data_IF_105406336133
#
_entry.id   IF_105406336133
#
_cell.length_a   1.000
_cell.length_b   1.000
_cell.length_c   1.000
_cell.angle_alpha   90.00
_cell.angle_beta   90.00
_cell.angle_gamma   90.00
#
_symmetry.space_group_name_H-M   'P 1'
#
loop_
_entity.id
_entity.type
_entity.pdbx_description
1 polymer ?
#
# COMPACT_ATOMS: atom_id res chain seq x y z
N UNK A 1 -1.27 -0.28 6.38
CA UNK A 1 -0.74 0.72 7.50
C UNK A 1 -0.64 2.46 7.21
N UNK A 2 -0.66 3.41 7.76
CA UNK A 2 -0.42 4.44 7.04
C UNK A 2 1.12 5.61 7.36
N UNK A 3 1.59 6.25 6.18
CA UNK A 3 2.59 6.63 6.81
C UNK A 3 2.19 7.92 7.34
N UNK A 4 1.32 8.49 7.25
CA UNK A 4 0.75 9.76 8.31
C UNK A 4 1.35 9.98 9.54
N UNK A 5 1.42 8.55 10.26
CA UNK A 5 1.53 8.11 11.63
C UNK A 5 2.84 8.59 11.83
N UNK A 6 3.60 7.61 11.03
CA UNK A 6 5.66 8.21 10.97
C UNK A 6 5.55 9.70 10.64
N UNK A 7 4.63 10.71 9.65
CA UNK A 7 4.94 11.87 9.50
C UNK A 7 4.80 12.49 10.79
N UNK A 8 3.41 12.47 11.65
CA UNK A 8 2.94 13.17 12.50
C UNK A 8 3.76 13.22 13.77
N UNK A 9 4.13 11.59 14.43
CA UNK A 9 4.72 11.49 15.32
C UNK A 9 6.53 10.90 15.27
N UNK A 10 7.01 10.81 14.16
CA UNK A 10 7.91 10.32 13.85
C UNK A 10 7.99 8.45 14.26
N UNK A 11 9.57 7.88 15.25
CA UNK A 11 9.43 6.74 15.20
C UNK A 11 9.62 6.30 16.08
N UNK A 12 9.17 5.55 17.14
CA UNK A 12 9.37 5.11 18.39
C UNK A 12 9.36 3.41 18.19
N UNK A 13 9.68 3.01 18.99
CA UNK A 13 9.39 0.98 18.69
C UNK A 13 9.21 1.24 20.16
N UNK A 14 8.60 0.32 20.71
CA UNK A 14 8.35 -0.38 22.20
C UNK A 14 9.90 -0.98 23.07
N UNK A 15 10.38 -1.52 21.79
CA UNK A 15 11.65 -2.42 22.14
C UNK A 15 13.02 -1.69 21.71
N UNK A 16 12.67 -0.05 21.44
CA UNK A 16 14.01 0.58 21.55
C UNK A 16 13.90 1.87 22.48
N UNK A 17 14.92 1.82 22.46
CA UNK A 17 15.27 3.15 23.66
C UNK A 17 15.46 4.28 23.08
N UNK A 18 16.01 4.62 21.82
CA UNK A 18 15.84 5.14 21.12
C UNK A 18 14.90 5.47 20.22
N UNK A 19 14.08 6.84 20.32
CA UNK A 19 13.61 7.32 19.33
C UNK A 19 13.80 8.44 18.22
N UNK A 20 13.16 8.73 17.13
CA UNK A 20 13.30 9.83 16.05
C UNK A 20 12.05 10.45 16.51
N UNK A 21 12.52 12.44 15.95
CA UNK A 21 11.14 13.04 16.05
C UNK A 21 10.84 13.03 14.10
N UNK A 22 9.60 13.69 14.17
CA UNK A 22 8.76 13.99 12.47
C UNK A 22 10.17 13.70 11.58
N UNK A 23 10.46 13.35 10.26
CA UNK A 23 10.90 13.59 9.34
C UNK A 23 10.94 14.78 8.50
N UNK A 24 12.18 15.72 8.56
CA UNK A 24 12.15 16.56 7.85
C UNK A 24 12.46 16.49 6.19
N UNK A 25 13.20 15.56 5.84
CA UNK A 25 13.44 15.13 4.59
C UNK A 25 12.59 14.07 4.27
N UNK A 26 12.50 13.70 2.79
CA UNK A 26 11.71 12.34 2.53
C UNK A 26 12.14 11.13 2.30
N UNK A 27 13.90 11.10 2.13
CA UNK A 27 14.90 10.14 2.41
C UNK A 27 14.78 9.88 3.98
N UNK A 28 14.80 10.53 4.82
CA UNK A 28 14.76 10.20 6.39
C UNK A 28 13.44 9.96 7.02
N UNK A 29 12.08 10.29 5.65
CA UNK A 29 11.17 9.65 6.27
C UNK A 29 11.02 8.14 5.76
N UNK A 30 11.39 7.71 4.61
CA UNK A 30 11.53 6.13 4.15
C UNK A 30 12.66 5.48 5.04
N UNK A 31 13.81 5.74 6.08
CA UNK A 31 14.44 5.46 6.52
C UNK A 31 13.06 4.72 8.10
N UNK A 32 12.51 6.14 8.45
CA UNK A 32 11.17 5.62 9.55
C UNK A 32 10.63 4.61 8.95
N UNK A 33 10.46 4.80 7.72
CA UNK A 33 8.86 3.16 7.07
C UNK A 33 9.57 2.10 7.12
N UNK A 34 10.95 2.44 6.35
CA UNK A 34 11.99 0.99 6.55
C UNK A 34 12.07 0.36 7.78
N UNK A 35 12.55 1.00 8.65
CA UNK A 35 12.91 0.09 10.36
C UNK A 35 11.59 0.53 10.56
N UNK A 36 10.09 1.10 10.90
CA UNK A 36 8.79 0.41 11.16
C UNK A 36 8.56 -0.92 10.60
N UNK A 37 8.69 -0.91 9.36
CA UNK A 37 8.41 -2.14 8.40
C UNK A 37 8.92 -3.60 8.71
N UNK A 38 10.38 -3.26 9.33
CA UNK A 38 11.38 -4.18 9.35
C UNK A 38 10.78 -4.62 11.12
N UNK A 39 10.41 -3.55 12.13
CA UNK A 39 10.33 -4.26 13.33
C UNK A 39 8.92 -5.03 13.35
N UNK A 40 7.76 -4.70 12.27
CA UNK A 40 6.53 -5.28 12.23
C UNK A 40 6.45 -6.39 11.70
N UNK A 41 7.64 -7.03 11.41
CA UNK A 41 8.10 -8.23 10.75
C UNK A 41 7.39 -9.62 11.77
N UNK A 42 8.21 -9.08 12.83
CA UNK A 42 8.06 -10.19 14.05
C UNK A 42 6.77 -10.48 14.65
N UNK A 43 5.98 -9.64 14.23
CA UNK A 43 4.73 -9.91 14.98
C UNK A 43 3.54 -10.30 13.50
N UNK A 44 3.85 -10.12 12.86
CA UNK A 44 2.67 -10.32 11.35
C UNK A 44 3.47 -11.56 10.69
N UNK A 45 2.44 -12.39 10.32
CA UNK A 45 3.11 -13.75 9.24
C UNK A 45 2.11 -13.57 7.92
N UNK A 46 2.15 -12.17 7.47
CA UNK A 46 1.33 -11.89 6.37
C UNK A 46 1.99 -10.59 5.84
N UNK A 47 1.71 -10.12 4.20
CA UNK A 47 1.68 -9.14 4.15
C UNK A 47 1.51 -7.37 4.81
N UNK A 48 2.49 -6.69 4.92
CA UNK A 48 2.55 -5.62 5.43
C UNK A 48 1.58 -4.02 4.34
N UNK A 49 0.80 -4.03 3.80
CA UNK A 49 0.33 -2.93 3.39
C UNK A 49 0.48 -1.17 3.42
N UNK A 50 0.82 -0.74 2.35
CA UNK A 50 1.39 0.75 2.85
C UNK A 50 0.18 1.52 1.73
N UNK A 51 -0.80 2.46 2.49
CA UNK A 51 -1.69 2.47 2.09
C UNK A 51 -1.48 4.33 1.54
N UNK A 52 -1.52 4.86 0.02
CA UNK A 52 -1.79 6.27 -0.86
C UNK A 52 -0.06 6.61 -0.66
N UNK A 53 1.26 5.91 -1.24
CA UNK A 53 2.01 6.27 -0.67
C UNK A 53 2.59 7.28 -1.30
N UNK A 54 2.13 7.58 -2.58
CA UNK A 54 2.81 8.91 -3.58
C UNK A 54 1.95 10.01 -2.95
N UNK A 55 1.15 9.61 -2.49
CA UNK A 55 -0.12 11.41 -2.16
C UNK A 55 0.61 11.36 -0.94
N UNK A 56 1.13 10.64 0.56
CA UNK A 56 1.48 10.65 1.43
C UNK A 56 2.88 11.51 1.42
N UNK A 57 3.44 10.72 0.60
CA UNK A 57 4.93 11.29 -0.03
C UNK A 57 4.87 12.59 -0.30
N UNK A 58 3.88 13.32 -1.37
CA UNK A 58 3.96 14.82 -2.23
C UNK A 58 4.41 15.44 -1.43
N UNK A 59 3.93 15.97 -0.31
CA UNK A 59 4.33 17.08 1.17
C UNK A 59 5.81 17.30 1.08
N UNK A 60 6.63 16.80 0.75
CA UNK A 60 8.04 16.30 0.85
C UNK A 60 8.79 16.90 -0.35
N UNK A 61 8.04 16.50 -1.60
CA UNK A 61 9.04 16.52 -2.98
C UNK A 61 8.94 17.53 -3.31
N UNK A 62 8.34 18.62 -2.65
CA UNK A 62 7.88 20.18 -3.00
C UNK A 62 9.22 20.64 -3.42
N UNK A 63 9.53 21.24 -4.49
CA UNK A 63 10.72 22.67 -4.92
C UNK A 63 11.75 21.20 -5.62
N UNK A 64 11.67 19.92 -5.31
CA UNK A 64 12.12 19.21 -5.96
C UNK A 64 12.17 18.80 -8.05
N UNK A 65 13.03 18.86 -8.55
CA UNK A 65 13.73 18.58 -10.17
C UNK A 65 13.08 16.80 -10.00
N UNK A 66 12.80 16.65 -11.12
CA UNK A 66 12.29 15.33 -11.47
C UNK A 66 13.44 13.87 -11.13
N UNK A 67 14.51 14.41 -11.43
CA UNK A 67 15.68 13.59 -11.27
C UNK A 67 15.85 13.39 -9.77
N UNK A 68 15.81 14.55 -8.62
CA UNK A 68 15.83 14.44 -7.08
C UNK A 68 14.40 13.67 -7.15
N UNK A 69 13.51 13.77 -7.52
CA UNK A 69 12.09 12.90 -6.99
C UNK A 69 12.86 11.64 -7.61
N UNK A 70 13.49 11.33 -8.84
CA UNK A 70 13.83 9.40 -9.08
C UNK A 70 14.74 8.95 -8.00
N UNK A 71 15.27 10.38 -7.56
CA UNK A 71 15.98 9.25 -6.70
C UNK A 71 15.94 9.17 -5.33
N UNK A 72 14.95 9.57 -4.74
CA UNK A 72 14.05 9.90 -3.52
C UNK A 72 13.00 8.08 -3.83
N UNK A 73 12.47 7.88 -5.56
CA UNK A 73 11.69 6.85 -5.56
C UNK A 73 12.55 6.12 -5.92
N UNK A 74 13.61 5.99 -6.22
CA UNK A 74 14.59 4.68 -6.13
C UNK A 74 15.18 4.14 -4.89
N UNK A 75 15.34 5.11 -3.36
CA UNK A 75 15.93 4.70 -2.69
C UNK A 75 14.41 4.12 -1.72
N UNK A 76 13.64 4.62 -1.88
CA UNK A 76 12.38 4.36 -1.11
C UNK A 76 12.26 2.12 -1.61
N UNK A 77 11.86 2.16 -3.34
CA UNK A 77 12.18 0.79 -3.59
C UNK A 77 13.09 0.11 -3.07
N UNK A 78 13.90 0.44 -3.40
CA UNK A 78 15.50 -0.64 -3.02
C UNK A 78 15.70 -0.71 -1.38
N UNK A 79 15.26 0.28 -0.64
CA UNK A 79 15.27 0.08 1.25
C UNK A 79 13.96 -1.02 1.13
N UNK A 80 13.01 -0.99 0.42
CA UNK A 80 11.78 -2.13 0.44
C UNK A 80 12.09 -3.46 0.65
N UNK A 81 12.79 -3.12 -1.19
CA UNK A 81 13.24 -4.39 -1.51
C UNK A 81 14.43 -5.39 -0.94
N UNK A 82 15.15 -4.66 -0.58
CA UNK A 82 16.35 -5.44 -0.14
C UNK A 82 16.46 -5.61 1.37
N UNK A 83 15.28 -5.94 1.81
CA UNK A 83 15.06 -6.12 3.44
C UNK A 83 14.91 -7.71 3.86
N UNK A 84 15.73 -8.20 2.94
CA UNK A 84 16.15 -10.18 2.88
C UNK A 84 17.12 -10.38 4.05
N UNK A 85 17.57 -9.24 5.06
CA UNK A 85 18.14 -9.49 6.11
C UNK A 85 17.05 -9.89 7.53
N UNK A 86 16.07 -10.18 6.94
CA UNK A 86 14.77 -10.21 7.89
C UNK A 86 14.77 -11.62 8.20
N UNK A 87 14.02 -12.20 8.72
CA UNK A 87 13.78 -13.68 9.70
C UNK A 87 13.76 -14.98 8.46
N UNK A 88 14.47 -15.54 8.23
CA UNK A 88 14.62 -16.63 7.64
C UNK A 88 14.69 -16.33 6.18
N UNK A 89 15.47 -15.41 5.92
CA UNK A 89 16.24 -14.53 4.44
C UNK A 89 15.58 -14.46 3.74
N UNK A 90 14.08 -14.38 4.14
CA UNK A 90 13.22 -13.76 2.72
C UNK A 90 12.83 -12.01 2.73
N UNK A 91 12.36 -11.65 1.84
CA UNK A 91 12.07 -10.04 1.49
C UNK A 91 10.65 -10.18 2.45
N UNK A 92 10.66 -9.04 2.95
CA UNK A 92 9.43 -8.12 4.01
C UNK A 92 8.19 -8.68 2.65
N UNK A 93 7.46 -9.13 2.72
CA UNK A 93 6.25 -8.89 2.16
C UNK A 93 5.38 -7.62 1.86
N UNK A 94 5.66 -6.68 1.17
CA UNK A 94 5.45 -5.29 1.13
C UNK A 94 4.32 -5.18 -0.03
N UNK A 95 3.22 -3.93 -0.22
CA UNK A 95 2.46 -3.85 -0.99
C UNK A 95 2.19 -2.25 -0.81
N UNK A 96 2.77 -1.44 -1.67
CA UNK A 96 2.49 -0.31 -2.08
C UNK A 96 1.37 0.31 -3.06
N UNK A 97 0.38 0.85 -2.52
CA UNK A 97 -0.92 1.69 -2.99
C UNK A 97 -0.71 2.80 -3.16
N UNK A 98 -0.05 2.53 -5.00
CA UNK A 98 0.08 3.76 -5.56
C UNK A 98 -1.32 4.06 -6.26
N UNK A 99 -1.39 5.87 -6.11
CA UNK A 99 -3.31 6.11 -7.09
C UNK A 99 -2.78 7.20 -7.90
N UNK A 100 -3.09 6.94 -9.05
CA UNK A 100 -3.14 7.75 -10.14
C UNK A 100 -4.05 9.12 -10.32
N UNK A 101 -4.50 9.54 -9.28
CA UNK A 101 -4.67 10.55 -8.40
C UNK A 101 -5.35 10.60 -7.45
N UNK A 102 -5.68 12.25 -6.63
CA UNK A 102 -5.84 12.29 -5.46
C UNK A 102 -7.03 11.75 -5.22
N UNK A 103 -7.77 10.50 -4.55
CA UNK A 103 -9.09 10.43 -4.23
C UNK A 103 -10.11 11.78 -3.44
N UNK A 104 -11.01 11.05 -4.04
CA UNK A 104 -12.27 12.53 -3.52
C UNK A 104 -12.29 12.78 -1.82
N UNK A 105 -12.06 11.92 -1.24
CA UNK A 105 -12.00 11.52 -0.35
C UNK A 105 -10.74 12.03 1.13
N UNK A 106 -9.94 12.15 0.00
CA UNK A 106 -8.82 12.79 0.70
C UNK A 106 -8.19 14.19 0.20
N UNK A 107 -9.10 14.76 -1.10
CA UNK A 107 -8.43 15.76 -1.70
C UNK A 107 -8.61 16.87 -0.69
N UNK A 108 -9.76 16.82 0.26
CA UNK A 108 -9.89 18.07 1.24
C UNK A 108 -9.05 18.07 2.35
N UNK A 109 -8.55 16.78 2.97
CA UNK A 109 -7.69 16.58 4.13
C UNK A 109 -6.73 17.25 4.36
N UNK A 110 -6.69 18.01 5.36
CA UNK A 110 -4.77 18.60 5.46
C UNK A 110 -3.61 17.77 5.55
N UNK A 111 -3.03 18.21 4.77
CA UNK A 111 -1.34 17.36 4.70
C UNK A 111 -0.56 17.65 5.72
N UNK A 112 -0.42 16.47 6.44
CA UNK A 112 0.93 16.36 7.26
C UNK A 112 2.00 16.45 6.61
N UNK A 113 2.81 17.46 6.18
CA UNK A 113 4.28 17.51 5.83
C UNK A 113 5.22 17.47 6.71
N UNK A 114 6.72 17.74 6.14
CA UNK A 114 8.05 17.80 7.21
C UNK A 114 8.03 18.56 8.31
N UNK A 115 8.70 17.76 9.73
CA UNK A 115 8.58 18.23 10.89
C UNK A 115 6.93 17.86 11.72
N UNK A 116 6.21 16.91 11.48
CA UNK A 116 4.99 16.22 11.49
C UNK A 116 4.13 17.25 11.70
N UNK A 117 3.93 18.63 10.70
CA UNK A 117 3.28 19.89 10.85
C UNK A 117 2.07 19.93 9.85
N UNK A 118 0.99 19.91 9.83
CA UNK A 118 0.25 20.17 8.33
C UNK A 118 0.67 21.60 7.46
N UNK A 119 0.87 21.83 6.56
CA UNK A 119 1.39 22.26 5.54
C UNK A 119 1.12 23.78 5.23
N UNK A 120 -0.78 23.99 5.86
CA UNK A 120 -1.34 25.05 5.33
C UNK A 120 -2.44 24.42 4.84
N UNK A 121 -1.82 23.57 3.54
CA UNK A 121 -2.58 23.12 2.49
C UNK A 121 -3.37 21.68 2.23
N UNK A 122 -3.82 21.25 1.67
CA UNK A 122 -5.00 19.90 1.20
C UNK A 122 -3.84 19.41 0.32
N UNK A 123 -4.24 17.88 0.61
CA UNK A 123 -3.56 16.55 -0.25
C UNK A 123 -4.20 16.96 -1.81
N UNK A 124 -5.31 17.27 -1.75
CA UNK A 124 -5.70 17.79 -3.41
C UNK A 124 -4.60 19.25 -4.18
N UNK A 125 -3.97 19.80 -3.26
CA UNK A 125 -2.82 20.63 -3.79
C UNK A 125 -1.39 20.33 -3.74
N UNK A 126 -1.57 18.82 -3.49
CA UNK A 126 -0.52 18.51 -3.96
C UNK A 126 -0.44 17.05 -5.03
N UNK A 127 -1.54 17.22 -5.84
CA UNK A 127 -2.02 16.61 -6.88
C UNK A 127 -1.12 16.42 -8.00
N UNK A 128 -0.28 17.51 -8.41
CA UNK A 128 1.28 17.09 -9.79
C UNK A 128 2.24 16.75 -8.97
N UNK A 129 2.72 17.05 -7.63
CA UNK A 129 3.67 16.43 -6.59
C UNK A 129 3.72 15.01 -6.31
N UNK A 130 2.15 14.28 -6.25
CA UNK A 130 1.57 12.76 -6.25
C UNK A 130 2.09 12.42 -7.24
N UNK A 131 1.59 13.13 -8.63
CA UNK A 131 1.79 11.95 -9.97
C UNK A 131 2.96 12.55 -10.63
N UNK A 132 3.73 13.15 -10.46
CA UNK A 132 5.51 12.94 -10.72
C UNK A 132 5.68 12.21 -9.87
N UNK A 133 5.65 11.63 -8.48
CA UNK A 133 6.31 10.74 -7.72
C UNK A 133 5.62 9.46 -8.32
N UNK A 134 4.54 9.16 -8.58
CA UNK A 134 3.80 8.01 -8.64
C UNK A 134 4.48 7.56 -10.20
N UNK A 135 4.63 8.43 -11.24
CA UNK A 135 5.64 8.33 -12.61
C UNK A 135 6.82 7.87 -12.06
N UNK A 136 7.47 7.99 -11.28
CA UNK A 136 9.40 8.05 -10.86
C UNK A 136 9.16 6.90 -10.42
N UNK A 137 8.00 6.70 -9.08
CA UNK A 137 8.47 4.98 -8.69
C UNK A 137 7.84 4.13 -9.81
N UNK A 138 6.92 4.58 -10.59
CA UNK A 138 6.61 3.51 -11.92
C UNK A 138 7.72 2.96 -12.90
N UNK A 139 8.93 4.37 -13.09
CA UNK A 139 10.47 4.50 -13.86
C UNK A 139 11.12 3.28 -13.10
N UNK A 140 11.44 3.20 -12.01
CA UNK A 140 12.02 2.45 -11.00
C UNK A 140 11.29 0.67 -11.15
N UNK A 141 10.00 0.82 -10.98
CA UNK A 141 9.93 -0.41 -11.13
C UNK A 141 9.93 -1.05 -12.61
N UNK A 142 9.70 -0.54 -13.26
CA UNK A 142 9.47 -0.87 -15.12
C UNK A 142 11.17 -1.10 -15.24
N UNK A 143 11.85 -0.47 -14.52
CA UNK A 143 13.73 -0.54 -14.93
C UNK A 143 14.18 -2.17 -14.18
N UNK A 144 13.55 -2.49 -13.15
CA UNK A 144 14.14 -3.18 -11.85
C UNK A 144 15.62 -3.13 -11.57
N UNK A 145 15.90 -4.05 -11.11
CA UNK A 145 17.01 -3.94 -10.28
C UNK A 145 18.28 -3.65 -11.14
N UNK A 146 19.28 -3.82 -10.57
CA UNK A 146 20.51 -3.39 -11.08
C UNK A 146 20.54 -4.60 -12.62
N UNK A 147 20.76 -6.09 -12.59
CA UNK A 147 19.95 -6.65 -13.61
C UNK A 147 19.29 -6.39 -14.68
N UNK A 148 18.50 -5.84 -14.59
CA UNK A 148 17.15 -5.87 -15.19
C UNK A 148 15.83 -6.49 -14.56
N UNK A 149 16.33 -7.60 -13.61
CA UNK A 149 15.30 -8.15 -12.89
C UNK A 149 14.01 -7.20 -12.68
N UNK A 150 12.85 -7.65 -12.50
CA UNK A 150 11.51 -7.38 -11.36
C UNK A 150 11.55 -7.26 -10.36
N UNK A 151 11.09 -6.33 -9.56
CA UNK A 151 10.92 -6.36 -8.34
C UNK A 151 9.65 -7.64 -7.77
N UNK A 152 9.87 -8.58 -6.89
CA UNK A 152 8.85 -9.05 -6.33
C UNK A 152 8.10 -8.59 -5.59
N UNK A 153 9.27 -7.60 -4.38
CA UNK A 153 8.56 -6.76 -3.49
C UNK A 153 9.41 -5.34 -3.59
N UNK A 154 8.70 -4.46 -2.90
CA UNK A 154 7.32 -4.31 -2.83
C UNK A 154 6.62 -4.20 -3.86
N UNK A 155 5.51 -4.82 -3.74
CA UNK A 155 4.43 -4.93 -5.38
C UNK A 155 3.83 -3.28 -5.59
N UNK A 156 3.35 -2.97 -6.63
CA UNK A 156 2.95 -1.77 -7.46
C UNK A 156 1.38 -2.06 -6.99
N UNK A 157 0.44 -1.85 -5.93
CA UNK A 157 -0.42 -2.02 -6.34
C UNK A 157 -1.27 -0.53 -6.55
N UNK A 158 -1.21 -0.66 -8.34
CA UNK A 158 -2.21 0.53 -8.74
C UNK A 158 -3.69 0.37 -8.89
N UNK A 159 -3.89 1.74 -7.91
CA UNK A 159 -5.09 2.32 -8.03
C UNK A 159 -5.45 3.26 -9.08
N UNK A 160 -6.83 2.65 -9.81
CA UNK A 160 -7.70 2.86 -10.73
C UNK A 160 -9.02 3.54 -10.56
N UNK A 161 -9.29 4.52 -10.36
CA UNK A 161 -10.99 4.94 -10.27
C UNK A 161 -11.73 5.88 -11.88
N UNK A 162 -12.78 5.89 -11.47
CA UNK A 162 -13.55 6.27 -12.68
C UNK A 162 -12.87 7.84 -13.52
N UNK A 163 -12.39 8.73 -12.27
CA UNK A 163 -11.42 10.08 -12.83
C UNK A 163 -10.03 9.78 -13.59
N UNK A 164 -9.84 8.74 -13.20
CA UNK A 164 -9.13 7.94 -13.81
C UNK A 164 -8.64 7.82 -15.75
N UNK A 165 -10.05 7.97 -15.44
CA UNK A 165 -10.78 7.54 -16.99
C UNK A 165 -10.77 9.08 -18.35
N UNK A 166 -11.55 10.17 -16.69
CA UNK A 166 -11.91 10.96 -17.19
C UNK A 166 -10.57 12.41 -17.15
N UNK A 167 -9.33 12.48 -16.75
CA UNK A 167 -8.40 13.15 -16.55
C UNK A 167 -7.19 12.89 -17.71
N UNK A 168 -6.89 13.60 -18.57
CA UNK A 168 -5.97 13.61 -19.25
C UNK A 168 -4.66 13.03 -18.75
N UNK A 169 -4.30 13.89 -17.83
CA UNK A 169 -3.05 13.34 -16.92
C UNK A 169 -3.05 11.68 -16.14
N UNK A 170 -4.16 11.54 -16.22
CA UNK A 170 -3.95 10.63 -14.71
C UNK A 170 -4.51 9.22 -15.97
N UNK A 171 -5.02 9.50 -17.28
CA UNK A 171 -5.16 8.42 -18.38
C UNK A 171 -3.87 7.99 -18.51
N UNK A 172 -2.94 9.07 -19.17
CA UNK A 172 -1.42 9.13 -19.28
C UNK A 172 -0.73 7.99 -18.49
N UNK A 173 -0.90 8.27 -16.82
CA UNK A 173 -0.46 7.47 -15.91
C UNK A 173 -0.89 6.28 -15.96
N UNK A 174 -2.24 5.60 -16.27
CA UNK A 174 -2.68 4.31 -16.62
C UNK A 174 -2.33 3.71 -17.83
N UNK A 175 -2.04 4.75 -19.03
CA UNK A 175 -1.68 4.05 -20.29
C UNK A 175 0.00 3.69 -19.90
N UNK A 176 0.81 4.15 -19.09
CA UNK A 176 2.28 3.70 -18.55
C UNK A 176 2.39 2.65 -17.66
N UNK A 177 1.73 2.51 -16.75
CA UNK A 177 1.36 1.25 -15.92
C UNK A 177 0.64 0.41 -16.69
N UNK A 178 -0.40 0.51 -17.87
CA UNK A 178 -0.49 -1.26 -18.70
C UNK A 178 1.07 -0.95 -20.10
N UNK A 179 1.50 -0.58 -19.87
CA UNK A 179 2.79 -0.51 -21.24
C UNK A 179 4.05 -1.54 -19.98
N UNK A 180 4.30 -1.08 -18.75
CA UNK A 180 4.86 -1.77 -17.42
C UNK A 180 4.94 -3.16 -17.56
N UNK A 181 2.99 -3.45 -17.62
CA UNK A 181 2.29 -4.69 -16.73
C UNK A 181 2.86 -5.27 -18.34
N UNK A 182 2.48 -5.14 -19.60
CA UNK A 182 3.10 -6.08 -20.68
C UNK A 182 4.62 -5.91 -20.73
N UNK A 183 5.45 -5.04 -20.14
CA UNK A 183 6.93 -5.67 -20.04
C UNK A 183 7.32 -6.39 -19.20
N UNK A 184 6.70 -6.41 -18.07
CA UNK A 184 7.45 -7.54 -16.52
C UNK A 184 6.40 -7.97 -15.49
N UNK A 185 4.77 -7.67 -15.86
CA UNK A 185 3.99 -8.06 -15.49
C UNK A 185 3.07 -7.33 -14.03
N UNK A 186 3.77 -6.17 -13.54
CA UNK A 186 3.33 -5.37 -12.53
C UNK A 186 3.20 -3.80 -13.59
N UNK A 187 2.43 -3.13 -12.95
CA UNK A 187 1.25 -3.79 -11.51
C UNK A 187 -0.01 -4.70 -11.30
N UNK A 188 -0.01 -4.72 -10.16
CA UNK A 188 -1.38 -5.06 -9.51
C UNK A 188 -2.66 -4.16 -10.33
N UNK A 189 -3.43 -3.85 -11.13
CA UNK A 189 -4.44 -3.01 -10.79
C UNK A 189 -5.76 -3.21 -9.60
N UNK A 190 -5.80 -2.18 -8.94
CA UNK A 190 -6.69 -2.09 -7.90
C UNK A 190 -7.79 -1.08 -8.52
N UNK A 191 -9.14 -1.84 -9.01
CA UNK A 191 -10.35 -1.26 -9.06
C UNK A 191 -11.33 -0.46 -8.51
N UNK A 192 -10.78 0.49 -7.69
CA UNK A 192 -11.74 1.65 -7.02
C UNK A 192 -12.94 1.68 -7.72
N UNK A 193 -13.91 1.75 -6.40
CA UNK A 193 -15.81 1.79 -7.30
C UNK A 193 -16.15 2.44 -5.95
N UNK A 194 -16.49 4.01 -6.52
CA UNK A 194 -17.75 4.72 -5.63
C UNK A 194 -16.45 5.47 -4.94
N UNK A 195 -16.87 6.30 -4.08
CA UNK A 195 -15.76 7.54 -3.73
C UNK A 195 -15.19 7.18 -1.68
N UNK A 196 -15.08 5.47 -1.75
CA UNK A 196 -14.82 5.35 -0.49
C UNK A 196 -13.24 4.92 -0.33
N UNK A 197 -13.07 5.11 1.08
CA UNK A 197 -11.17 4.51 1.40
C UNK A 197 -11.54 2.81 1.22
N UNK A 198 -10.81 2.22 0.35
CA UNK A 198 -10.49 1.16 0.15
C UNK A 198 -9.07 1.02 0.58
N UNK A 199 -8.26 0.10 1.40
CA UNK A 199 -7.19 -0.65 1.87
C UNK A 199 -7.26 -1.87 1.13
N UNK A 200 -5.82 -2.34 -0.20
CA UNK A 200 -5.81 -3.25 -0.44
C UNK A 200 -4.36 -3.43 -0.03
N UNK A 201 -4.63 -4.46 1.07
CA UNK A 201 -3.18 -5.46 1.86
C UNK A 201 -3.64 -6.82 1.08
N UNK A 202 -2.16 -7.80 1.32
CA UNK A 202 -1.76 -8.96 0.52
C UNK A 202 -2.58 -8.74 -0.57
N UNK A 203 -2.54 -10.15 -0.89
CA UNK A 203 -2.78 -10.45 -2.80
C UNK A 203 -4.48 -10.37 -2.78
N UNK A 204 -5.50 -9.94 -1.82
CA UNK A 204 -6.79 -9.79 -2.43
C UNK A 204 -7.52 -8.85 -0.97
N UNK A 205 -7.30 -9.08 0.30
CA UNK A 205 -7.71 -8.60 1.05
C UNK A 205 -8.38 -6.49 1.02
N UNK A 206 -9.35 -6.54 0.78
CA UNK A 206 -10.21 -5.26 0.84
C UNK A 206 -10.54 -5.27 1.68
N UNK A 207 -10.51 -4.15 2.45
CA UNK A 207 -11.42 -3.51 3.70
C UNK A 207 -11.78 -1.71 3.30
N UNK A 208 -13.30 -1.83 3.42
CA UNK A 208 -14.09 -0.51 2.95
C UNK A 208 -14.04 0.14 4.42
N UNK A 209 -13.52 1.06 4.49
CA UNK A 209 -13.85 2.34 5.51
C UNK A 209 -14.55 2.94 5.83
N UNK A 210 -15.41 2.86 6.30
CA UNK A 210 -16.58 3.73 6.96
C UNK A 210 -16.73 4.73 7.93
N UNK A 211 -15.51 4.52 8.52
CA UNK A 211 -15.09 5.76 10.26
C UNK A 211 -14.52 6.64 9.31
N UNK A 212 -15.71 7.73 9.42
CA UNK A 212 -14.91 8.99 9.13
C UNK A 212 -13.90 9.72 9.72
N UNK A 213 -14.18 9.54 11.01
CA UNK A 213 -12.83 9.70 11.76
C UNK A 213 -11.30 9.70 11.19
N UNK A 214 -11.17 7.40 10.78
CA UNK A 214 -9.80 7.46 9.90
C UNK A 214 -10.09 8.05 8.96
N UNK A 215 -10.72 8.73 7.99
CA UNK A 215 -10.39 9.37 6.45
C UNK A 215 -10.15 10.59 7.10
N UNK A 216 -10.75 11.31 8.17
CA UNK A 216 -10.55 12.98 8.91
C UNK A 216 -8.70 12.80 9.16
N UNK A 217 -8.18 11.79 10.03
CA UNK A 217 -7.38 12.04 10.67
C UNK A 217 -6.48 9.94 9.37
N UNK A 218 -5.80 10.61 8.59
CA UNK A 218 -5.23 8.70 8.28
C UNK A 218 -4.45 8.70 8.75
N UNK A 219 -3.34 9.37 10.24
CA UNK A 219 -2.06 8.70 10.96
C UNK A 219 -3.41 7.70 11.70
N UNK A 220 -4.64 7.37 11.81
CA UNK A 220 -5.46 6.47 12.84
C UNK A 220 -5.44 5.50 11.75
N UNK A 221 -5.38 5.56 10.50
CA UNK A 221 -5.55 4.20 9.58
C UNK A 221 -4.90 3.02 9.80
N UNK A 222 -5.87 1.79 10.26
CA UNK A 222 -5.19 0.96 10.53
C UNK A 222 -6.27 0.00 10.03
N UNK A 223 -5.49 -1.41 9.45
CA UNK A 223 -6.31 -2.51 9.37
C UNK A 223 -5.52 -3.85 9.52
N UNK A 224 -6.12 -5.11 9.56
CA UNK A 224 -5.20 -5.83 9.85
C UNK A 224 -6.31 -7.33 9.95
N UNK A 225 -6.32 -8.25 8.50
CA UNK A 225 -7.38 -9.01 9.11
C UNK A 225 -5.91 -10.26 10.02
N UNK A 226 -6.60 -10.98 11.15
CA UNK A 226 -6.37 -11.19 11.80
C UNK A 226 -6.05 -12.75 11.76
N UNK A 227 -6.79 -13.62 11.64
CA UNK A 227 -6.71 -14.84 10.61
C UNK A 227 -7.17 -15.46 9.39
N UNK A 228 -6.58 -16.11 8.45
CA UNK A 228 -7.17 -16.29 7.56
C UNK A 228 -7.78 -18.39 7.83
N UNK A 229 -8.67 -18.39 7.67
CA UNK A 229 -9.43 -20.27 7.57
C UNK A 229 -9.86 -20.87 5.82
N UNK A 230 -8.96 -21.48 5.78
CA UNK A 230 -9.86 -22.34 4.07
C UNK A 230 -10.46 -23.16 4.32
N UNK A 231 -12.29 -23.19 4.36
CA UNK A 231 -13.14 -24.39 3.98
C UNK A 231 -12.59 -25.20 2.70
N UNK A 232 -11.88 -26.42 2.82
CA UNK A 232 -12.35 -27.35 1.75
C UNK A 232 -12.87 -28.02 0.83
N UNK A 233 -14.06 -26.91 0.37
CA UNK A 233 -14.73 -27.15 -0.75
C UNK A 233 -14.84 -28.72 -1.66
N UNK A 234 -13.52 -29.21 -2.06
CA UNK A 234 -13.62 -30.41 -1.94
C UNK A 234 -13.72 -31.50 -1.31
N UNK A 235 -13.09 -31.69 -0.20
CA UNK A 235 -13.56 -32.67 0.54
C UNK A 235 -15.27 -32.63 1.54
N UNK A 236 -16.22 -30.98 1.42
CA UNK A 236 -17.16 -31.20 1.70
C UNK A 236 -17.85 -31.66 0.89
N UNK A 237 -17.67 -31.97 -0.47
CA UNK A 237 -18.61 -32.53 -1.68
C UNK A 237 -17.99 -34.26 -1.94
N UNK A 238 -17.27 -34.51 -0.97
CA UNK A 238 -16.33 -36.05 -1.13
C UNK A 238 -17.33 -36.71 0.02
N UNK A 239 -17.81 -36.19 1.17
CA UNK A 239 -18.49 -36.30 2.34
C UNK A 239 -19.85 -36.68 1.72
N UNK A 240 -20.43 -35.57 1.13
CA UNK A 240 -22.03 -35.63 0.93
C UNK A 240 -22.21 -36.53 0.11
N UNK A 241 -21.41 -37.27 -0.85
CA UNK A 241 -21.87 -37.91 -1.67
C UNK A 241 -22.70 -37.63 -3.40
N UNK A 242 -22.10 -38.54 -4.31
CA UNK A 242 -22.53 -37.78 -5.46
C UNK A 242 -23.38 -37.32 -6.00
N UNK A 243 -23.54 -36.56 -6.36
CA UNK A 243 -25.35 -35.74 -7.08
C UNK A 243 -26.59 -35.29 -5.36
N UNK A 244 -25.52 -35.48 -4.56
CA UNK A 244 -26.39 -34.38 -3.23
C UNK A 244 -25.68 -33.16 -2.95
N UNK A 245 -26.75 -32.33 -3.16
CA UNK A 245 -26.21 -30.61 -3.09
C UNK A 245 -26.90 -30.57 -1.69
N UNK A 246 -27.25 -30.91 -1.45
CA UNK A 246 -28.17 -30.91 0.64
C UNK A 246 -27.07 -31.09 1.00
N UNK A 247 -26.75 -32.31 0.84
CA UNK A 247 -25.62 -33.02 1.90
C UNK A 247 -24.08 -32.04 1.86
N UNK A 248 -23.92 -31.38 0.92
CA UNK A 248 -22.98 -30.96 0.12
C UNK A 248 -23.44 -29.19 1.35
N UNK A 249 -24.10 -28.59 1.17
CA UNK A 249 -24.29 -27.15 1.69
C UNK A 249 -24.61 -27.72 3.50
N UNK A 250 -24.84 -28.88 3.71
CA UNK A 250 -24.20 -29.05 5.18
C UNK A 250 -23.44 -29.71 5.60
N UNK A 251 -22.34 -29.93 5.03
CA UNK A 251 -21.21 -29.97 5.25
C UNK A 251 -20.46 -28.82 5.12
N UNK A 252 -20.73 -28.40 3.95
CA UNK A 252 -20.02 -26.68 4.33
C UNK A 252 -20.31 -25.97 5.54
N UNK A 253 -21.46 -26.02 6.31
CA UNK A 253 -22.38 -25.47 7.12
C UNK A 253 -21.65 -25.88 8.47
N UNK A 254 -21.25 -27.23 8.75
CA UNK A 254 -20.61 -27.76 9.65
C UNK A 254 -19.20 -26.78 9.69
N UNK A 255 -18.54 -27.24 8.71
CA UNK A 255 -17.17 -26.72 8.38
C UNK A 255 -17.31 -25.14 8.95
N UNK A 256 -18.06 -24.06 8.25
CA UNK A 256 -18.35 -22.68 8.92
C UNK A 256 -18.44 -22.48 10.55
N UNK A 257 -19.28 -23.35 11.13
CA UNK A 257 -19.78 -23.31 12.64
C UNK A 257 -18.28 -24.02 13.10
N UNK A 258 -17.35 -24.79 12.61
CA UNK A 258 -16.00 -24.78 13.28
C UNK A 258 -15.20 -23.59 13.17
N UNK A 259 -15.54 -23.24 12.14
CA UNK A 259 -14.60 -21.51 11.85
C UNK A 259 -14.87 -20.68 12.97
N UNK A 260 -16.24 -20.79 13.16
CA UNK A 260 -16.52 -19.94 14.14
C UNK A 260 -16.54 -19.74 15.70
N UNK A 261 -16.01 -20.91 16.06
CA UNK A 261 -16.14 -21.70 17.48
C UNK A 261 -14.32 -20.71 17.64
#
# INVERSE_FOLDING_TARGET
HSLEYLKKYGLKLENSEIASSPAKHARTLTGHLNTFLASMQAYYAGALGIGFLNIFYAPYLVDMDYEQIKQEAQYLIFSLSQSAFSRGGQVLFIDANIHAGIPGYLRDIPAIGPRGKYTGKTYGEYEKESRIFARALMDVWRKGDRDGHPFTFPKMDFHVDIHTFEEPEQLELLKYACQIASENGAPYFVFDRGDEAVLSQCCRLRQKINDRYMIEHPESLRFCGFQNVTVNLPQAAYRAGRGNLDGFYKEIDRAMKLVFK
#
